data_IF_426297099814
#
_entry.id   IF_426297099814
#
_cell.length_a   1.000
_cell.length_b   1.000
_cell.length_c   1.000
_cell.angle_alpha   90.00
_cell.angle_beta   90.00
_cell.angle_gamma   90.00
#
_symmetry.space_group_name_H-M   'P 1'
#
loop_
_entity.id
_entity.type
_entity.pdbx_description
1 polymer ?
#
# COMPACT_ATOMS: atom_id res chain seq x y z
N UNK A 1 -15.90 19.07 -16.77
CA UNK A 1 -14.60 19.27 -16.90
C UNK A 1 -14.11 20.13 -17.89
N UNK A 2 -15.64 20.48 -19.11
CA UNK A 2 -15.27 20.91 -20.16
C UNK A 2 -15.66 22.11 -20.04
N UNK A 3 -16.25 22.59 -19.10
CA UNK A 3 -16.19 24.04 -18.67
C UNK A 3 -15.06 25.32 -17.92
N UNK A 4 -14.10 24.15 -17.39
CA UNK A 4 -13.29 24.41 -16.82
C UNK A 4 -11.92 24.78 -17.18
N UNK A 5 -11.46 24.40 -18.70
CA UNK A 5 -10.77 24.32 -19.75
C UNK A 5 -10.56 25.51 -20.58
N UNK A 6 -12.01 26.13 -20.48
CA UNK A 6 -11.90 27.59 -21.57
C UNK A 6 -11.62 28.92 -20.51
N UNK A 7 -11.69 29.07 -19.25
CA UNK A 7 -11.51 29.92 -18.29
C UNK A 7 -9.98 29.91 -18.40
N UNK A 8 -8.92 29.14 -18.76
CA UNK A 8 -7.31 29.03 -18.41
C UNK A 8 -6.75 29.94 -19.38
N UNK A 9 -7.71 29.86 -20.77
CA UNK A 9 -6.62 29.92 -22.26
C UNK A 9 -6.79 31.58 -22.29
N UNK A 10 -7.36 32.69 -21.08
CA UNK A 10 -7.61 34.02 -21.60
C UNK A 10 -6.94 34.42 -19.87
N UNK A 11 -6.99 34.18 -19.43
CA UNK A 11 -5.92 34.83 -18.24
C UNK A 11 -4.28 35.16 -18.64
N UNK A 12 -3.66 36.19 -18.24
CA UNK A 12 -2.41 36.72 -18.14
C UNK A 12 -1.46 35.84 -17.31
N UNK A 13 -0.62 35.19 -17.55
CA UNK A 13 0.03 34.34 -17.06
C UNK A 13 0.07 34.66 -15.16
N UNK A 14 0.36 36.04 -14.51
CA UNK A 14 0.15 36.29 -13.42
C UNK A 14 -0.54 35.97 -12.47
N UNK A 15 -2.28 35.82 -13.70
CA UNK A 15 -3.64 35.88 -12.80
C UNK A 15 -3.26 34.69 -13.01
N UNK A 16 -3.22 33.44 -13.46
CA UNK A 16 -3.06 31.85 -13.55
C UNK A 16 -2.33 31.09 -12.37
N UNK A 17 -1.32 32.18 -12.00
CA UNK A 17 -0.35 31.69 -11.10
C UNK A 17 -0.91 31.74 -9.71
N UNK A 18 -1.36 32.91 -9.92
CA UNK A 18 -2.11 33.91 -8.44
C UNK A 18 -3.17 32.77 -7.64
N UNK A 19 -4.13 32.50 -8.97
CA UNK A 19 -5.23 31.58 -8.55
C UNK A 19 -5.00 30.16 -8.74
N UNK A 20 -4.03 29.75 -8.96
CA UNK A 20 -3.39 28.07 -8.63
C UNK A 20 -2.90 28.08 -7.51
N UNK A 21 -1.62 29.07 -6.85
CA UNK A 21 -1.80 29.26 -5.56
C UNK A 21 -2.87 29.59 -4.59
N UNK A 22 -4.05 30.31 -4.72
CA UNK A 22 -4.89 30.35 -4.52
C UNK A 22 -5.69 29.17 -4.03
N UNK A 23 -5.87 28.14 -5.01
CA UNK A 23 -6.78 27.11 -4.95
C UNK A 23 -5.51 26.15 -3.63
N UNK A 24 -4.33 26.08 -3.79
CA UNK A 24 -3.93 25.06 -3.40
C UNK A 24 -3.44 25.51 -2.14
N UNK A 25 -3.65 26.73 -1.55
CA UNK A 25 -3.95 27.28 -0.12
C UNK A 25 -5.10 26.94 0.26
N UNK A 26 -5.99 27.30 -0.44
CA UNK A 26 -7.78 26.74 0.26
C UNK A 26 -7.97 24.93 0.15
N UNK A 27 -7.17 24.47 -0.66
CA UNK A 27 -7.09 23.08 -0.72
C UNK A 27 -6.18 22.34 0.53
N UNK A 28 -5.47 22.89 0.67
CA UNK A 28 -4.15 22.51 2.05
C UNK A 28 -5.17 22.30 3.86
N UNK A 29 -6.44 22.50 3.64
CA UNK A 29 -6.75 22.07 4.95
C UNK A 29 -8.36 21.14 4.76
N UNK A 30 -8.53 20.53 3.13
CA UNK A 30 -9.52 20.04 2.96
C UNK A 30 -9.05 18.43 3.76
N UNK A 31 -7.69 17.97 3.30
CA UNK A 31 -7.57 16.79 3.71
C UNK A 31 -7.47 16.78 5.28
N UNK A 32 -7.05 17.33 6.11
CA UNK A 32 -7.02 17.97 7.36
C UNK A 32 -8.91 17.82 8.14
N UNK A 33 -9.76 18.45 7.38
CA UNK A 33 -10.97 18.36 7.78
C UNK A 33 -11.73 16.96 7.56
N UNK A 34 -11.43 16.21 6.43
CA UNK A 34 -11.90 14.97 5.79
C UNK A 34 -11.10 13.92 6.97
N UNK A 35 -9.94 14.50 7.28
CA UNK A 35 -9.74 12.80 8.38
C UNK A 35 -10.22 13.46 9.86
N UNK A 36 -10.82 14.95 10.14
CA UNK A 36 -12.01 14.80 11.47
C UNK A 36 -12.91 14.23 11.20
N UNK A 37 -13.61 14.38 10.16
CA UNK A 37 -14.86 14.76 9.86
C UNK A 37 -15.71 13.29 9.44
N UNK A 38 -14.43 12.41 8.90
CA UNK A 38 -14.93 11.29 8.14
C UNK A 38 -14.17 10.04 8.78
N UNK A 39 -14.75 9.67 9.78
CA UNK A 39 -14.00 8.20 11.08
C UNK A 39 -13.66 7.20 10.22
N UNK A 40 -14.08 6.60 8.82
CA UNK A 40 -13.82 5.87 7.91
C UNK A 40 -12.18 6.35 7.49
N UNK A 41 -12.08 7.33 7.22
CA UNK A 41 -10.49 7.91 6.67
C UNK A 41 -9.55 8.22 7.92
N UNK A 42 -9.96 8.22 8.55
CA UNK A 42 -9.33 8.32 10.08
C UNK A 42 -8.55 7.03 10.28
N UNK A 43 -9.08 5.62 10.66
CA UNK A 43 -8.99 4.64 10.72
C UNK A 43 -7.99 4.00 9.15
N UNK A 44 -8.46 4.36 8.25
CA UNK A 44 -7.64 3.72 7.11
C UNK A 44 -6.60 4.58 7.31
N UNK A 45 -5.89 6.07 7.67
CA UNK A 45 -4.83 6.77 7.58
C UNK A 45 -4.19 6.17 8.83
N UNK A 46 -4.71 6.17 10.14
CA UNK A 46 -3.63 5.50 11.37
C UNK A 46 -3.32 3.66 10.80
N UNK A 47 -4.09 3.13 10.10
CA UNK A 47 -3.62 1.83 9.38
C UNK A 47 -2.75 1.76 8.44
N UNK A 48 -2.69 2.56 7.53
CA UNK A 48 -1.56 2.63 6.42
C UNK A 48 -0.51 3.25 7.20
N UNK A 49 -0.29 4.28 7.81
CA UNK A 49 0.58 4.92 8.47
C UNK A 49 1.57 4.37 9.42
N UNK A 50 0.64 2.65 10.31
CA UNK A 50 1.09 2.03 10.91
C UNK A 50 1.82 1.08 10.16
N UNK A 51 1.97 0.82 9.13
CA UNK A 51 2.00 -0.24 7.89
C UNK A 51 3.45 0.13 7.30
N UNK A 52 3.16 1.54 7.00
CA UNK A 52 4.44 2.07 6.23
C UNK A 52 5.55 2.09 7.59
N UNK A 53 5.25 2.82 8.95
CA UNK A 53 6.04 2.10 9.93
C UNK A 53 7.05 1.33 10.08
N UNK A 54 5.48 -0.22 10.09
CA UNK A 54 6.33 -1.51 10.33
C UNK A 54 7.52 -1.92 8.92
N UNK A 55 7.01 -0.89 7.55
CA UNK A 55 7.75 -1.41 6.28
C UNK A 55 9.41 -0.54 6.54
N UNK A 56 9.28 0.26 7.17
CA UNK A 56 10.75 1.58 7.02
C UNK A 56 11.39 0.48 8.12
N UNK A 57 10.43 0.26 9.32
CA UNK A 57 11.65 -0.34 10.45
C UNK A 57 11.96 -2.03 9.60
N UNK A 58 10.77 -2.61 9.00
CA UNK A 58 11.27 -3.77 8.54
C UNK A 58 12.93 -3.86 7.47
N UNK A 59 12.75 -2.71 6.84
CA UNK A 59 14.22 -2.22 5.86
C UNK A 59 15.12 -1.94 6.98
N UNK A 60 15.11 -1.34 8.29
CA UNK A 60 15.86 -0.74 8.94
C UNK A 60 17.23 -2.07 9.69
N UNK A 61 15.97 -2.87 10.04
CA UNK A 61 16.51 -4.07 10.83
C UNK A 61 17.28 -5.09 9.75
N UNK A 62 16.82 -5.09 8.50
CA UNK A 62 17.19 -6.05 7.76
C UNK A 62 18.44 -6.08 7.08
N UNK A 63 19.32 -5.45 6.82
CA UNK A 63 20.69 -5.39 7.03
C UNK A 63 21.36 -5.68 8.10
N UNK A 64 21.36 -5.26 9.34
CA UNK A 64 21.66 -5.69 10.51
C UNK A 64 20.93 -7.38 10.98
N UNK A 65 19.74 -7.91 10.35
CA UNK A 65 19.62 -9.70 10.58
C UNK A 65 21.28 -9.98 9.84
N UNK A 66 21.12 -9.89 8.65
CA UNK A 66 21.53 -10.88 7.41
C UNK A 66 23.13 -10.34 7.87
N UNK A 67 23.57 -9.14 8.17
CA UNK A 67 25.17 -8.71 8.17
C UNK A 67 25.38 -9.09 9.52
N UNK A 68 24.97 -8.58 10.29
CA UNK A 68 25.40 -9.19 12.12
C UNK A 68 25.41 -10.46 12.34
N UNK A 69 24.16 -10.64 12.59
CA UNK A 69 23.28 -11.81 13.27
C UNK A 69 24.34 -13.11 12.56
N UNK A 70 23.89 -13.26 10.78
CA UNK A 70 24.08 -14.22 9.79
C UNK A 70 25.67 -14.31 9.01
N UNK A 71 26.51 -12.82 9.26
CA UNK A 71 27.53 -12.96 8.81
C UNK A 71 27.66 -12.74 7.53
N UNK A 72 26.29 -12.54 6.37
CA UNK A 72 26.27 -11.94 5.16
C UNK A 72 27.07 -11.21 4.50
N UNK A 73 27.99 -11.25 3.66
CA UNK A 73 28.29 -10.33 2.38
C UNK A 73 27.55 -8.99 2.43
N UNK A 74 28.03 -7.44 1.93
CA UNK A 74 26.66 -6.63 1.79
C UNK A 74 26.07 -6.65 0.29
N UNK A 75 26.71 -7.70 -0.71
CA UNK A 75 26.14 -8.10 -1.68
C UNK A 75 25.18 -9.25 -1.55
N UNK A 76 25.52 -10.38 -0.74
CA UNK A 76 24.50 -11.33 -0.38
C UNK A 76 23.19 -10.60 0.16
N UNK A 77 23.24 -9.67 1.51
CA UNK A 77 22.32 -8.73 1.48
C UNK A 77 21.42 -8.55 0.75
N UNK A 78 22.13 -7.74 -0.46
CA UNK A 78 21.53 -7.35 -1.47
C UNK A 78 20.31 -8.59 -1.59
N UNK A 79 20.85 -9.71 -2.39
CA UNK A 79 19.95 -11.06 -2.56
C UNK A 79 19.01 -10.93 -2.02
N UNK A 80 18.67 -10.69 -0.83
CA UNK A 80 17.83 -11.25 0.08
C UNK A 80 16.80 -10.40 -0.15
N UNK A 81 17.22 -9.11 -0.28
CA UNK A 81 15.89 -8.23 -1.02
C UNK A 81 14.95 -8.70 -1.77
N UNK A 82 15.24 -9.65 -2.67
CA UNK A 82 14.85 -10.07 -3.78
C UNK A 82 13.51 -11.05 -3.29
N UNK A 83 13.23 -11.15 -1.86
CA UNK A 83 12.33 -12.27 -1.59
C UNK A 83 10.99 -10.99 -1.14
N UNK A 84 11.34 -9.48 -0.63
CA UNK A 84 10.58 -8.36 -0.38
C UNK A 84 10.17 -8.21 -2.05
N UNK A 85 11.01 -7.71 -3.11
CA UNK A 85 10.51 -7.85 -4.22
C UNK A 85 9.78 -9.16 -4.99
N UNK A 86 9.91 -10.17 -4.59
CA UNK A 86 9.00 -11.76 -5.20
C UNK A 86 7.75 -11.27 -4.66
N UNK A 87 7.66 -10.87 -3.29
CA UNK A 87 6.28 -10.69 -2.74
C UNK A 87 5.50 -9.31 -3.37
N UNK A 88 6.24 -9.04 -3.87
CA UNK A 88 5.39 -7.27 -4.44
C UNK A 88 4.88 -8.02 -5.73
N UNK A 89 5.84 -8.33 -6.58
CA UNK A 89 5.03 -9.09 -8.15
C UNK A 89 4.38 -10.03 -7.64
N UNK A 90 4.30 -10.94 -6.55
CA UNK A 90 3.38 -11.92 -6.20
C UNK A 90 1.90 -11.15 -5.78
N UNK A 91 1.63 -10.08 -5.32
CA UNK A 91 0.56 -9.76 -4.52
C UNK A 91 0.07 -8.66 -5.86
N UNK A 92 0.60 -7.86 -6.62
CA UNK A 92 0.11 -7.76 -8.14
C UNK A 92 -0.42 -8.33 -9.01
N UNK A 93 0.10 -9.75 -8.97
CA UNK A 93 -0.54 -10.59 -9.82
C UNK A 93 -1.89 -11.27 -8.77
N UNK A 94 -1.43 -11.49 -7.84
CA UNK A 94 -3.03 -12.06 -6.51
C UNK A 94 -4.16 -10.78 -7.19
N UNK A 95 -3.75 -9.59 -6.18
CA UNK A 95 -4.69 -8.65 -7.05
C UNK A 95 -5.11 -8.30 -8.47
N UNK A 96 -4.26 -8.83 -9.54
CA UNK A 96 -4.59 -8.73 -10.52
C UNK A 96 -5.49 -10.10 -11.31
N UNK A 97 -5.08 -11.05 -10.83
CA UNK A 97 -5.66 -11.87 -11.49
C UNK A 97 -7.11 -12.32 -10.57
N UNK A 98 -6.96 -12.45 -9.51
CA UNK A 98 -8.23 -13.30 -8.06
C UNK A 98 -8.99 -12.17 -8.42
N UNK A 99 -9.42 -10.80 -8.04
CA UNK A 99 -10.09 -9.51 -7.75
C UNK A 99 -10.98 -8.97 -9.25
N UNK A 100 -9.50 -8.91 -10.27
CA UNK A 100 -10.58 -8.33 -11.31
C UNK A 100 -11.21 -9.45 -11.93
N UNK A 101 -10.99 -10.90 -12.37
CA UNK A 101 -11.31 -11.95 -13.11
C UNK A 101 -12.41 -12.78 -12.08
N UNK A 102 -12.30 -13.05 -10.78
CA UNK A 102 -13.43 -13.99 -10.30
C UNK A 102 -14.42 -12.88 -9.49
N UNK A 103 -14.26 -11.68 -8.73
CA UNK A 103 -15.38 -11.13 -7.79
C UNK A 103 -15.55 -9.72 -9.47
N UNK A 104 -14.95 -9.24 -9.78
CA UNK A 104 -15.00 -8.52 -10.84
C UNK A 104 -16.32 -8.30 -11.56
N UNK A 105 -16.07 -9.98 -12.34
CA UNK A 105 -17.27 -10.31 -13.61
C UNK A 105 -18.29 -10.79 -12.91
N UNK A 106 -18.48 -11.14 -11.26
CA UNK A 106 -19.28 -12.15 -10.46
C UNK A 106 -20.79 -10.72 -10.53
N UNK A 107 -19.53 -9.08 -10.07
CA UNK A 107 -21.12 -8.49 -9.81
C UNK A 107 -20.77 -7.16 -10.84
N UNK A 108 -20.32 -7.49 -11.88
CA UNK A 108 -21.10 -7.34 -12.97
C UNK A 108 -21.71 -7.63 -13.65
N UNK A 109 -22.07 -9.24 -13.83
CA UNK A 109 -22.94 -10.55 -14.33
C UNK A 109 -24.40 -9.97 -13.30
N UNK A 110 -24.36 -9.27 -12.13
CA UNK A 110 -24.92 -9.31 -11.16
C UNK A 110 -25.56 -8.16 -11.08
N UNK A 111 -25.19 -6.99 -12.29
CA UNK A 111 -25.36 -5.50 -11.45
C UNK A 111 -25.38 -5.09 -10.57
N UNK A 112 -24.44 -5.36 -9.59
CA UNK A 112 -24.33 -5.11 -8.00
C UNK A 112 -22.96 -4.66 -8.05
N UNK A 113 -22.59 -3.18 -8.54
CA UNK A 113 -21.54 -2.55 -8.53
C UNK A 113 -21.47 -1.86 -6.87
N UNK A 114 -21.18 -2.81 -5.86
CA UNK A 114 -20.76 -2.79 -4.42
C UNK A 114 -19.09 -2.21 -4.37
N UNK A 115 -18.53 -1.22 -3.97
CA UNK A 115 -17.04 -0.84 -3.60
C UNK A 115 -16.53 -1.67 -2.97
N UNK A 116 -17.25 -2.39 -1.53
CA UNK A 116 -17.32 -3.43 -0.96
C UNK A 116 -16.25 -4.58 -1.19
N UNK A 117 -16.81 -5.12 -2.50
CA UNK A 117 -15.85 -6.29 -2.71
C UNK A 117 -14.46 -5.87 -3.07
N UNK A 118 -13.82 -4.86 -3.39
CA UNK A 118 -12.66 -4.76 -2.84
C UNK A 118 -11.92 -4.50 -1.57
N UNK A 119 -12.70 -5.04 -0.84
CA UNK A 119 -12.46 -4.48 0.47
C UNK A 119 -12.15 -6.01 1.57
N UNK A 120 -12.70 -7.35 0.46
CA UNK A 120 -12.80 -8.57 0.74
C UNK A 120 -11.09 -8.96 0.86
N UNK A 121 -10.40 -8.46 -0.19
CA UNK A 121 -9.36 -8.41 -0.76
C UNK A 121 -8.20 -8.34 0.49
N UNK A 122 -8.38 -7.31 0.84
CA UNK A 122 -7.82 -7.05 1.40
C UNK A 122 -7.91 -7.18 3.08
N UNK A 123 -8.97 -7.37 3.48
CA UNK A 123 -9.10 -8.20 4.82
C UNK A 123 -8.45 -10.03 4.77
N UNK A 124 -8.65 -10.22 3.67
CA UNK A 124 -7.48 -11.48 3.33
C UNK A 124 -6.07 -11.41 4.24
N UNK A 125 -5.53 -10.21 2.94
CA UNK A 125 -4.26 -9.73 3.15
C UNK A 125 -3.75 -9.32 4.65
N UNK A 126 -4.88 -8.54 5.26
CA UNK A 126 -4.36 -8.03 6.30
C UNK A 126 -3.93 -9.41 7.48
N UNK A 127 -4.50 -10.69 7.46
CA UNK A 127 -4.01 -11.08 8.25
C UNK A 127 -2.33 -11.99 7.65
N UNK A 128 -2.31 -11.65 6.42
CA UNK A 128 -0.68 -11.76 5.60
C UNK A 128 0.64 -11.41 6.54
N UNK A 129 0.07 -10.13 6.49
CA UNK A 129 1.10 -8.82 7.19
C UNK A 129 1.24 -9.15 8.83
N UNK A 130 0.66 -9.73 9.43
CA UNK A 130 1.43 -10.05 10.92
C UNK A 130 1.88 -11.47 11.06
N UNK A 131 1.15 -12.12 9.98
CA UNK A 131 1.64 -13.84 9.54
C UNK A 131 3.34 -13.55 9.02
N UNK A 132 3.98 -12.73 8.50
CA UNK A 132 5.13 -12.57 7.67
C UNK A 132 5.70 -11.76 8.97
N UNK A 133 5.50 -10.68 9.31
CA UNK A 133 6.37 -10.74 10.44
C UNK A 133 6.64 -11.59 11.75
N UNK A 134 5.45 -12.27 12.08
CA UNK A 134 5.89 -13.25 13.13
C UNK A 134 6.56 -14.08 12.84
N UNK A 135 6.68 -14.60 11.53
CA UNK A 135 8.01 -15.61 11.28
C UNK A 135 9.47 -15.08 10.23
N UNK A 136 9.22 -14.27 10.30
CA UNK A 136 10.18 -13.00 10.01
C UNK A 136 11.15 -13.01 12.08
N UNK A 137 10.28 -12.15 12.25
CA UNK A 137 10.87 -12.07 13.83
C UNK A 137 11.06 -13.32 14.71
N UNK A 138 10.47 -14.29 14.51
CA UNK A 138 11.00 -15.80 15.19
C UNK A 138 11.87 -16.07 14.39
N UNK A 139 12.61 -16.15 12.80
CA UNK A 139 13.17 -17.25 12.82
C UNK A 139 14.31 -16.27 12.33
N UNK A 140 14.63 -15.13 11.92
CA UNK A 140 15.60 -13.78 11.70
C UNK A 140 16.95 -14.15 12.52
N UNK A 141 16.76 -13.99 14.17
CA UNK A 141 17.52 -13.97 15.04
C UNK A 141 18.20 -15.42 14.88
N UNK A 142 17.84 -16.65 14.94
CA UNK A 142 18.49 -17.89 15.05
C UNK A 142 19.40 -17.82 13.97
N UNK A 143 20.82 -18.75 13.48
CA UNK A 143 21.49 -18.49 12.97
C UNK A 143 20.97 -19.77 12.24
N UNK A 144 21.02 -21.17 13.21
CA UNK A 144 20.95 -22.59 12.64
C UNK A 144 19.79 -22.76 11.58
N UNK A 145 18.41 -21.76 11.84
CA UNK A 145 17.37 -21.86 11.07
C UNK A 145 18.25 -21.61 9.66
N UNK A 146 17.51 -22.33 8.50
CA UNK A 146 17.92 -22.04 7.39
C UNK A 146 17.15 -20.26 6.93
N UNK A 147 18.09 -19.80 6.06
CA UNK A 147 17.82 -18.07 5.71
C UNK A 147 17.02 -18.24 4.12
N UNK A 148 16.36 -19.32 4.20
CA UNK A 148 15.12 -19.16 2.99
C UNK A 148 13.36 -18.95 4.51
N UNK A 149 13.82 -19.63 5.34
CA UNK A 149 12.84 -19.45 6.33
C UNK A 149 12.02 -17.90 6.70
N UNK A 150 13.23 -17.03 6.86
CA UNK A 150 12.87 -15.59 6.91
C UNK A 150 12.40 -14.79 5.94
N UNK A 151 13.47 -15.45 4.79
CA UNK A 151 13.13 -14.78 3.22
C UNK A 151 11.35 -14.81 3.02
N UNK A 152 10.77 -16.17 3.16
CA UNK A 152 9.45 -16.46 3.30
C UNK A 152 8.53 -15.42 3.92
N UNK A 153 8.90 -15.14 5.12
CA UNK A 153 8.29 -14.58 6.18
C UNK A 153 8.34 -12.89 5.51
N UNK A 154 9.27 -12.64 4.97
CA UNK A 154 9.77 -11.19 4.13
C UNK A 154 8.85 -11.26 3.28
N UNK A 155 9.18 -12.18 2.19
CA UNK A 155 7.71 -12.02 1.25
C UNK A 155 6.54 -12.33 2.15
N UNK A 156 6.12 -12.83 2.49
CA UNK A 156 4.50 -13.04 2.85
C UNK A 156 4.25 -11.39 3.05
N UNK A 157 5.13 -11.00 3.91
CA UNK A 157 4.80 -9.32 4.66
C UNK A 157 4.65 -8.55 3.43
N UNK A 158 5.24 -8.11 3.09
CA UNK A 158 5.74 -7.47 1.58
C UNK A 158 4.38 -7.78 0.49
N UNK A 159 4.01 -8.50 0.62
CA UNK A 159 2.87 -9.63 -0.07
C UNK A 159 1.89 -8.98 -0.19
N UNK A 160 1.71 -8.86 1.85
CA UNK A 160 0.29 -8.75 2.40
C UNK A 160 0.11 -7.28 2.39
N UNK A 161 1.28 -6.48 2.73
CA UNK A 161 1.18 -5.00 2.70
C UNK A 161 1.08 -4.32 1.31
N UNK A 162 1.63 -4.59 0.12
CA UNK A 162 1.03 -4.16 -0.95
C UNK A 162 -0.57 -4.53 -1.29
N UNK A 163 -0.97 -5.24 -1.26
CA UNK A 163 -2.56 -5.81 -1.38
C UNK A 163 -3.06 -5.39 -0.35
N UNK A 164 -2.88 -5.17 0.87
CA UNK A 164 -3.89 -4.33 1.70
C UNK A 164 -4.20 -2.51 1.20
N UNK A 165 -2.61 -2.26 0.83
CA UNK A 165 -2.50 -0.74 0.36
C UNK A 165 -3.40 -0.91 -0.94
N UNK A 166 -3.53 -1.44 -2.09
CA UNK A 166 -3.67 -1.36 -3.19
C UNK A 166 -5.65 -1.61 -2.92
N UNK A 167 -6.05 -2.41 -2.02
CA UNK A 167 -7.41 -2.39 -1.62
C UNK A 167 -7.82 -1.63 -1.00
N UNK A 168 -7.43 -0.56 -0.42
CA UNK A 168 -7.54 0.46 0.48
C UNK A 168 -7.23 1.87 -0.40
N UNK A 169 -6.88 2.31 -1.30
CA UNK A 169 -7.01 3.07 -2.17
C UNK A 169 -7.91 2.77 -3.42
N UNK A 170 -7.69 1.67 -3.86
CA UNK A 170 -9.00 1.30 -5.01
C UNK A 170 -10.73 1.61 -4.29
N UNK A 171 -10.65 1.02 -2.95
CA UNK A 171 -11.90 1.54 -2.42
C UNK A 171 -12.14 3.17 -2.13
N UNK A 172 -11.16 3.84 -1.68
CA UNK A 172 -10.91 5.28 -1.33
C UNK A 172 -11.61 6.26 -3.13
N UNK A 173 -10.86 5.89 -3.93
CA UNK A 173 -11.06 6.31 -5.23
C UNK A 173 -12.65 5.87 -5.81
N UNK A 174 -12.72 4.57 -5.53
CA UNK A 174 -14.38 4.31 -5.71
C UNK A 174 -15.54 5.48 -5.19
N UNK A 175 -15.12 5.31 -3.60
CA UNK A 175 -15.90 5.89 -2.88
C UNK A 175 -16.23 7.25 -3.43
N UNK A 176 -15.32 8.05 -3.18
CA UNK A 176 -15.14 9.68 -3.85
C UNK A 176 -14.87 10.10 -5.05
N UNK A 177 -15.10 9.16 -6.00
CA UNK A 177 -14.93 9.73 -7.49
C UNK A 177 -15.85 10.36 -8.00
N UNK A 178 -17.38 9.79 -6.97
CA UNK A 178 -18.82 10.01 -8.21
C UNK A 178 -19.30 11.33 -7.69
#
# INVERSE_FOLDING_TARGET
HRKVSHIYHHLPGLKLVKLLLWRVIVSLPVPWILLIEEPLIMVITFYTSLLYGLLYGFLLIFPQVWGTVRGFSPVQVGYTYFAVMAGFCLSTAFVSLWIQNTEYRRAYDMNKHSPELRIRSGLFSTFLVPIGLFLFGWTAPFPHVHWIVPCIGAMCFSMGMLCVFSSWMAYMTDTYSN
#
